data_IF_156050717183
#
_entry.id   IF_156050717183
#
_cell.length_a   1.000
_cell.length_b   1.000
_cell.length_c   1.000
_cell.angle_alpha   90.00
_cell.angle_beta   90.00
_cell.angle_gamma   90.00
#
_symmetry.space_group_name_H-M   'P 1'
#
loop_
_entity.id
_entity.type
_entity.pdbx_description
1 polymer ?
#
# COMPACT_ATOMS: atom_id res chain seq x y z
N UNK A 1 -52.36 12.94 51.00
CA UNK A 1 -53.47 13.03 49.68
C UNK A 1 -52.58 12.56 48.93
N UNK A 2 -53.54 11.47 47.81
CA UNK A 2 -53.65 10.63 46.90
C UNK A 2 -51.90 9.72 46.63
N UNK A 3 -51.98 8.45 46.73
CA UNK A 3 -51.30 7.55 46.44
C UNK A 3 -51.61 7.05 44.54
N UNK A 4 -50.84 6.73 43.85
CA UNK A 4 -50.81 5.64 42.60
C UNK A 4 -50.05 4.80 42.93
N UNK A 5 -50.86 3.83 42.72
CA UNK A 5 -50.02 2.38 42.48
C UNK A 5 -50.04 1.79 41.18
N UNK A 6 -49.14 1.49 40.61
CA UNK A 6 -49.33 0.74 39.50
C UNK A 6 -49.06 -0.45 39.92
N UNK A 7 -49.53 -1.94 39.24
CA UNK A 7 -49.60 -3.40 39.27
C UNK A 7 -49.09 -3.56 37.80
N UNK A 8 -48.36 -4.22 37.61
CA UNK A 8 -47.88 -5.33 36.59
C UNK A 8 -48.30 -6.73 36.92
N UNK A 9 -49.00 -7.14 36.19
CA UNK A 9 -49.25 -8.49 35.94
C UNK A 9 -48.69 -9.46 34.59
N UNK A 10 -48.04 -10.35 35.28
CA UNK A 10 -47.45 -11.76 34.29
C UNK A 10 -48.04 -12.44 33.94
N UNK A 11 -48.05 -12.67 32.41
CA UNK A 11 -49.27 -13.34 31.62
C UNK A 11 -47.81 -14.66 31.22
N UNK A 12 -48.92 -16.21 31.77
CA UNK A 12 -47.57 -17.07 30.64
C UNK A 12 -47.82 -17.15 29.42
N UNK A 13 -47.20 -17.54 28.28
CA UNK A 13 -47.27 -18.23 27.30
C UNK A 13 -46.80 -19.23 27.09
N UNK A 14 -47.59 -20.29 26.51
CA UNK A 14 -46.93 -21.65 26.98
C UNK A 14 -46.40 -21.88 25.39
N UNK A 15 -45.41 -22.80 25.39
CA UNK A 15 -44.63 -23.41 24.21
C UNK A 15 -45.62 -24.68 23.66
N UNK A 16 -46.06 -24.62 22.75
CA UNK A 16 -46.86 -25.68 21.51
C UNK A 16 -45.39 -25.92 20.77
N UNK A 17 -45.21 -26.94 20.80
CA UNK A 17 -44.27 -27.78 19.54
C UNK A 17 -45.08 -28.63 18.43
N UNK A 18 -44.77 -28.14 17.30
CA UNK A 18 -45.49 -29.27 16.06
C UNK A 18 -44.32 -29.60 15.25
N UNK A 19 -44.36 -31.19 16.25
CA UNK A 19 -43.85 -31.87 14.14
C UNK A 19 -44.12 -31.69 13.40
N UNK A 20 -43.43 -31.50 12.35
CA UNK A 20 -44.10 -31.75 10.47
C UNK A 20 -43.19 -32.41 9.91
N UNK A 21 -42.97 -33.83 9.58
CA UNK A 21 -42.68 -34.89 8.72
C UNK A 21 -43.13 -34.94 7.51
N UNK A 22 -42.61 -34.00 6.35
CA UNK A 22 -43.08 -34.39 4.78
C UNK A 22 -41.63 -35.16 4.19
N UNK A 23 -41.93 -35.84 3.11
CA UNK A 23 -41.65 -36.89 2.58
C UNK A 23 -40.69 -36.43 1.30
N UNK A 24 -40.07 -36.75 0.89
CA UNK A 24 -39.40 -36.88 -0.69
C UNK A 24 -40.52 -36.60 -1.84
N UNK A 25 -39.58 -35.88 -2.62
CA UNK A 25 -40.59 -36.14 -4.06
C UNK A 25 -39.24 -35.60 -5.02
N UNK A 26 -38.74 -36.74 -5.59
CA UNK A 26 -37.97 -35.89 -6.95
C UNK A 26 -39.10 -35.42 -8.34
N UNK A 27 -39.01 -34.58 -9.04
CA UNK A 27 -39.08 -34.35 -10.24
C UNK A 27 -38.42 -32.78 -10.96
N UNK A 28 -37.75 -33.74 -11.79
CA UNK A 28 -36.89 -33.33 -13.25
C UNK A 28 -38.26 -32.34 -13.76
N UNK A 29 -38.40 -31.11 -14.23
CA UNK A 29 -38.74 -30.24 -15.33
C UNK A 29 -37.43 -29.05 -15.75
N UNK A 30 -36.99 -29.59 -17.30
CA UNK A 30 -36.24 -28.64 -18.19
C UNK A 30 -37.38 -27.50 -18.28
N UNK A 31 -36.76 -26.51 -18.16
CA UNK A 31 -37.94 -25.41 -18.94
C UNK A 31 -37.20 -23.83 -19.10
N UNK A 32 -36.68 -23.75 -20.40
CA UNK A 32 -36.16 -22.29 -21.23
C UNK A 32 -35.81 -21.19 -20.51
N UNK A 33 -34.58 -20.70 -20.72
CA UNK A 33 -34.13 -19.01 -20.73
C UNK A 33 -35.29 -17.70 -20.73
N UNK A 34 -34.82 -17.00 -19.62
CA UNK A 34 -34.94 -15.87 -19.83
C UNK A 34 -33.58 -15.27 -19.59
N UNK A 35 -33.25 -14.37 -20.40
CA UNK A 35 -32.09 -13.28 -20.39
C UNK A 35 -31.98 -11.99 -19.67
N UNK A 36 -31.28 -11.83 -18.59
CA UNK A 36 -31.16 -10.61 -18.47
C UNK A 36 -30.76 -10.19 -16.99
N UNK A 37 -29.13 -10.53 -17.12
CA UNK A 37 -28.19 -10.12 -15.63
C UNK A 37 -27.01 -9.58 -16.04
N UNK A 38 -26.52 -8.81 -16.77
CA UNK A 38 -25.28 -8.06 -17.34
C UNK A 38 -23.72 -9.13 -17.27
N UNK A 39 -23.70 -9.60 -18.40
CA UNK A 39 -21.99 -10.10 -18.44
C UNK A 39 -21.60 -8.54 -17.71
N UNK A 40 -21.20 -8.33 -16.42
CA UNK A 40 -19.30 -7.89 -16.18
C UNK A 40 -19.08 -8.81 -16.73
N UNK A 41 -18.30 -8.50 -18.07
CA UNK A 41 -17.08 -8.48 -18.40
C UNK A 41 -16.07 -8.77 -17.22
N UNK A 42 -16.00 -10.00 -16.54
CA UNK A 42 -14.84 -10.38 -15.53
C UNK A 42 -13.57 -9.89 -15.92
N UNK A 43 -12.95 -8.80 -15.69
CA UNK A 43 -11.68 -8.65 -15.68
C UNK A 43 -11.25 -9.53 -15.30
N UNK A 44 -10.10 -10.64 -15.96
CA UNK A 44 -9.23 -11.31 -14.92
C UNK A 44 -8.56 -10.58 -13.95
N UNK A 45 -8.76 -11.41 -12.46
CA UNK A 45 -8.03 -10.43 -11.69
C UNK A 45 -6.59 -10.14 -12.05
N UNK A 46 -5.58 -9.17 -12.16
CA UNK A 46 -4.14 -9.57 -12.35
C UNK A 46 -3.10 -10.60 -11.19
N UNK A 47 -2.58 -10.89 -11.71
CA UNK A 47 -1.55 -11.96 -10.97
C UNK A 47 -1.28 -11.21 -10.30
N UNK A 48 -1.22 -11.98 -8.64
CA UNK A 48 -0.42 -11.18 -7.47
C UNK A 48 0.97 -10.60 -8.09
N UNK A 49 1.51 -9.42 -7.26
CA UNK A 49 2.48 -9.26 -7.38
C UNK A 49 3.78 -10.31 -6.83
N UNK A 50 4.58 -10.26 -7.36
CA UNK A 50 6.09 -11.45 -7.24
C UNK A 50 7.07 -10.92 -7.71
N UNK A 51 8.25 -11.47 -6.84
CA UNK A 51 10.00 -11.16 -7.17
C UNK A 51 10.41 -11.69 -8.46
N UNK A 52 10.69 -11.05 -9.35
CA UNK A 52 11.46 -11.33 -10.54
C UNK A 52 12.85 -11.22 -9.95
N UNK A 53 13.62 -10.58 -9.08
CA UNK A 53 14.57 -10.70 -8.14
C UNK A 53 14.78 -10.28 -7.49
N UNK A 54 16.39 -10.00 -6.76
CA UNK A 54 16.46 -9.07 -5.54
C UNK A 54 15.79 -7.94 -5.58
N UNK A 55 16.45 -6.73 -6.74
CA UNK A 55 15.74 -5.45 -6.41
C UNK A 55 14.20 -5.33 -7.77
N UNK A 56 13.94 -6.64 -8.05
CA UNK A 56 12.70 -6.47 -8.90
C UNK A 56 11.50 -6.99 -8.89
N UNK A 57 10.15 -6.07 -9.03
CA UNK A 57 8.83 -6.56 -8.54
C UNK A 57 8.15 -6.57 -9.94
N UNK A 58 7.62 -7.69 -10.43
CA UNK A 58 6.44 -7.94 -11.14
C UNK A 58 4.84 -7.79 -10.52
N UNK A 59 4.06 -6.91 -11.08
CA UNK A 59 2.79 -6.83 -10.65
C UNK A 59 2.10 -5.72 -11.54
N UNK A 60 1.10 -5.44 -11.47
CA UNK A 60 0.17 -4.72 -12.00
C UNK A 60 0.07 -3.13 -11.77
N UNK A 61 0.77 -2.70 -12.41
CA UNK A 61 0.69 -0.74 -11.38
C UNK A 61 -0.06 -0.27 -11.91
N UNK A 62 -1.04 -0.37 -12.95
CA UNK A 62 -2.06 0.56 -13.96
C UNK A 62 -2.82 0.32 -14.04
N UNK A 63 -3.39 -0.90 -13.32
CA UNK A 63 -5.10 -2.04 -12.85
C UNK A 63 -4.94 -2.21 -14.69
N UNK A 64 -4.50 -2.16 -15.88
CA UNK A 64 -4.88 -2.63 -16.92
C UNK A 64 -4.97 -4.52 -16.85
N UNK A 65 -4.47 -5.33 -15.76
CA UNK A 65 -4.64 -6.52 -15.92
C UNK A 65 -3.17 -7.30 -16.63
N UNK A 66 -2.46 -6.75 -17.04
CA UNK A 66 -1.04 -7.30 -17.28
C UNK A 66 0.21 -6.84 -16.40
N UNK A 67 1.04 -7.48 -16.51
CA UNK A 67 1.79 -7.13 -15.32
C UNK A 67 3.12 -5.79 -15.80
N UNK A 68 3.41 -5.04 -14.83
CA UNK A 68 4.53 -4.44 -15.04
C UNK A 68 5.80 -4.78 -14.56
N UNK A 69 6.97 -4.37 -14.76
CA UNK A 69 8.26 -4.44 -14.10
C UNK A 69 8.61 -3.12 -13.31
N UNK A 70 8.36 -3.48 -12.54
CA UNK A 70 9.65 -1.90 -11.12
C UNK A 70 10.76 -2.50 -10.96
N UNK A 71 11.18 -1.70 -11.28
CA UNK A 71 13.17 -2.38 -10.51
C UNK A 71 13.81 -0.76 -9.44
N UNK A 72 13.91 -1.25 -8.44
CA UNK A 72 14.72 -0.41 -7.31
C UNK A 72 15.75 -0.65 -6.85
N UNK A 73 16.98 -0.61 -7.61
CA UNK A 73 18.35 -0.76 -7.42
C UNK A 73 18.87 -0.02 -5.32
N UNK A 74 18.86 -1.32 -5.23
CA UNK A 74 19.66 -0.72 -3.57
C UNK A 74 18.37 -0.78 -2.60
N UNK A 75 17.50 -0.93 -2.92
CA UNK A 75 15.92 -0.82 -2.03
C UNK A 75 15.64 0.17 -1.63
N UNK A 76 16.49 1.55 -2.15
CA UNK A 76 16.89 3.14 -1.47
C UNK A 76 15.13 3.53 -2.08
N UNK A 77 14.61 3.65 -3.09
CA UNK A 77 13.42 3.79 -3.41
C UNK A 77 14.63 4.79 -4.59
N UNK A 78 15.72 5.34 -4.44
CA UNK A 78 16.38 5.96 -5.41
C UNK A 78 16.29 5.49 -6.71
N UNK A 79 16.13 6.17 -8.34
CA UNK A 79 16.30 5.46 -9.60
C UNK A 79 15.25 4.13 -9.57
N UNK A 80 14.35 4.14 -9.25
CA UNK A 80 13.15 3.40 -9.38
C UNK A 80 12.71 3.57 -10.59
N UNK A 81 12.40 2.47 -11.36
CA UNK A 81 12.22 2.93 -13.25
C UNK A 81 10.68 1.80 -12.94
N UNK A 82 9.78 1.71 -14.16
CA UNK A 82 8.71 0.94 -14.35
C UNK A 82 9.53 0.88 -16.18
N UNK A 83 8.59 -0.29 -16.55
CA UNK A 83 8.37 -0.67 -17.47
C UNK A 83 6.79 -1.12 -17.88
N UNK A 84 6.21 -0.83 -18.71
CA UNK A 84 5.08 -1.19 -18.85
C UNK A 84 4.25 -2.09 -19.77
N UNK A 85 3.58 -3.58 -18.84
CA UNK A 85 3.40 -4.54 -19.45
C UNK A 85 2.59 -3.77 -21.01
N UNK A 86 2.73 -4.80 -21.86
CA UNK A 86 2.53 -4.92 -23.27
C UNK A 86 1.62 -5.98 -23.67
N UNK A 87 0.37 -6.20 -25.04
CA UNK A 87 -0.50 -6.60 -25.10
C UNK A 87 0.07 -8.05 -25.63
N UNK A 88 1.51 -8.23 -26.07
CA UNK A 88 2.08 -9.28 -26.47
C UNK A 88 2.92 -10.00 -25.37
N UNK A 89 3.03 -9.39 -24.10
CA UNK A 89 3.35 -10.12 -22.76
C UNK A 89 4.70 -9.61 -22.95
N UNK A 90 5.21 -8.80 -23.50
CA UNK A 90 6.58 -7.94 -23.29
C UNK A 90 6.70 -7.01 -22.14
N UNK A 91 7.31 -6.17 -21.88
CA UNK A 91 7.50 -5.32 -21.53
C UNK A 91 8.47 -4.03 -22.35
N UNK A 92 7.33 -3.07 -22.35
CA UNK A 92 7.89 -1.54 -23.08
C UNK A 92 9.28 -0.80 -22.35
N UNK A 93 9.54 0.25 -22.86
CA UNK A 93 10.74 1.34 -22.74
C UNK A 93 10.87 1.73 -21.36
N UNK A 94 11.90 1.22 -20.28
CA UNK A 94 12.47 1.73 -19.37
C UNK A 94 11.84 3.07 -19.42
N UNK A 95 11.62 3.70 -18.41
CA UNK A 95 11.02 5.15 -17.68
C UNK A 95 11.03 5.02 -16.19
N UNK A 96 11.76 6.39 -16.09
CA UNK A 96 12.59 6.63 -14.79
C UNK A 96 11.01 7.21 -13.69
N UNK A 97 10.91 6.60 -12.62
CA UNK A 97 9.20 6.53 -12.08
C UNK A 97 10.07 8.45 -11.61
N UNK A 98 11.07 8.92 -11.42
CA UNK A 98 11.39 10.61 -11.00
C UNK A 98 10.66 11.43 -12.13
N UNK A 99 10.79 10.80 -13.36
CA UNK A 99 10.32 11.76 -14.80
C UNK A 99 9.12 11.88 -14.59
N UNK A 100 7.89 10.58 -14.30
CA UNK A 100 6.65 10.43 -14.29
C UNK A 100 5.84 11.19 -12.91
N UNK A 101 6.66 11.01 -11.79
CA UNK A 101 6.50 12.54 -10.65
C UNK A 101 6.82 13.79 -10.71
N UNK A 102 7.51 14.07 -12.21
CA UNK A 102 7.49 15.43 -11.98
C UNK A 102 8.61 16.48 -11.25
N UNK A 103 9.61 15.75 -11.15
CA UNK A 103 11.29 15.79 -10.36
C UNK A 103 11.95 17.13 -11.60
N UNK A 104 11.96 18.02 -10.95
CA UNK A 104 13.06 19.21 -11.56
C UNK A 104 14.55 19.32 -11.62
N UNK A 105 14.99 20.08 -12.32
CA UNK A 105 16.76 20.19 -12.22
C UNK A 105 16.90 20.66 -10.86
N UNK A 106 17.79 19.81 -9.81
CA UNK A 106 18.27 20.21 -9.12
C UNK A 106 17.61 19.52 -7.37
N UNK A 107 16.77 18.56 -7.61
CA UNK A 107 15.93 18.10 -7.39
C UNK A 107 16.57 16.10 -7.35
N UNK A 108 15.93 15.89 -5.92
CA UNK A 108 16.22 14.40 -5.84
C UNK A 108 14.50 13.99 -5.60
N UNK A 109 14.51 12.42 -6.82
CA UNK A 109 12.99 11.98 -6.05
C UNK A 109 13.54 10.69 -5.76
N UNK A 110 12.75 10.04 -4.39
CA UNK A 110 12.61 8.84 -4.02
C UNK A 110 11.12 8.31 -4.15
N UNK A 111 10.94 7.27 -4.58
CA UNK A 111 9.33 6.73 -4.27
C UNK A 111 10.04 4.60 -4.59
N UNK A 112 8.61 4.70 -3.28
CA UNK A 112 8.86 2.77 -3.33
C UNK A 112 7.53 2.28 -3.60
N UNK A 113 7.49 1.04 -4.30
CA UNK A 113 6.22 0.72 -4.18
C UNK A 113 6.15 -0.73 -3.75
N UNK A 114 4.71 -1.02 -3.07
CA UNK A 114 4.31 -1.90 -2.49
C UNK A 114 2.92 -2.05 -2.65
N UNK A 115 1.95 -3.48 -2.42
CA UNK A 115 0.43 -3.39 -1.89
C UNK A 115 0.48 -2.65 -1.02
N UNK A 116 0.37 -1.65 0.30
CA UNK A 116 0.26 -1.56 1.13
C UNK A 116 -0.76 -1.38 1.94
N UNK A 117 -1.97 -1.30 1.26
CA UNK A 117 -3.28 -2.05 1.60
C UNK A 117 -3.66 -3.06 1.65
N UNK A 118 -2.94 -4.36 1.03
CA UNK A 118 -3.55 -5.60 1.26
C UNK A 118 -4.86 -5.54 -0.03
N UNK A 119 -4.71 -5.19 -0.76
CA UNK A 119 -6.16 -4.91 -1.63
C UNK A 119 -5.48 -6.05 -2.93
N UNK A 120 -4.12 -6.27 -3.43
CA UNK A 120 -4.02 -7.11 -4.42
C UNK A 120 -3.34 -5.67 -5.71
N UNK A 121 -3.48 -4.68 -5.42
CA UNK A 121 -3.10 -3.58 -6.39
C UNK A 121 -1.84 -2.95 -5.29
N UNK A 122 -0.82 -2.64 -6.45
CA UNK A 122 0.78 -1.94 -6.21
C UNK A 122 -0.25 -0.32 -5.81
N UNK A 123 0.75 -0.20 -4.73
CA UNK A 123 0.53 1.45 -4.13
C UNK A 123 2.11 2.24 -4.64
N UNK A 124 1.84 3.68 -4.45
CA UNK A 124 3.26 3.88 -4.78
C UNK A 124 3.30 5.14 -3.15
N UNK A 125 4.71 5.23 -2.76
CA UNK A 125 4.98 6.27 -1.89
C UNK A 125 6.14 7.27 -2.75
N UNK A 126 6.04 8.23 -2.82
CA UNK A 126 6.83 9.45 -3.37
C UNK A 126 7.34 10.63 -2.66
N UNK A 127 8.42 11.03 -2.66
CA UNK A 127 9.03 12.34 -1.96
C UNK A 127 10.04 12.69 -3.29
N UNK A 128 9.91 14.17 -3.24
CA UNK A 128 10.61 15.43 -4.16
C UNK A 128 10.61 16.04 -3.11
N UNK A 129 12.22 16.31 -2.98
CA UNK A 129 13.04 17.14 -2.32
C UNK A 129 14.41 18.20 -3.01
N UNK A 130 14.92 19.00 -2.97
CA UNK A 130 15.53 20.25 -3.40
C UNK A 130 16.71 19.55 -2.12
N UNK A 131 18.26 18.64 -2.40
CA UNK A 131 18.84 18.52 -1.38
C UNK A 131 19.23 19.92 -0.72
N UNK A 132 19.05 19.80 0.40
CA UNK A 132 19.97 21.17 1.55
C UNK A 132 21.16 21.64 1.17
N UNK A 133 22.08 20.22 1.05
CA UNK A 133 23.62 20.40 0.83
C UNK A 133 24.35 20.62 2.11
N UNK A 134 23.42 20.63 3.09
CA UNK A 134 24.35 21.04 4.40
C UNK A 134 23.56 20.37 5.63
N UNK A 135 23.53 21.15 6.96
CA UNK A 135 22.94 20.54 7.84
C UNK A 135 21.70 20.55 8.38
N UNK A 136 21.36 22.07 7.88
CA UNK A 136 19.66 22.23 8.38
C UNK A 136 19.05 21.44 6.72
N UNK A 137 18.00 20.49 6.85
CA UNK A 137 17.24 19.75 6.24
C UNK A 137 16.12 20.38 5.55
N UNK A 138 16.27 20.43 4.09
CA UNK A 138 14.78 21.16 3.46
C UNK A 138 13.88 19.97 3.49
N UNK A 139 12.78 20.72 3.05
CA UNK A 139 11.39 19.60 3.49
C UNK A 139 11.13 19.26 2.02
N UNK A 140 10.58 18.54 1.65
CA UNK A 140 9.91 17.56 0.67
C UNK A 140 8.89 19.05 -0.12
N UNK A 141 8.77 19.16 -1.22
CA UNK A 141 8.09 19.54 -2.27
C UNK A 141 7.20 18.74 -2.50
N UNK A 142 7.26 17.59 -2.82
CA UNK A 142 6.24 16.37 -2.89
C UNK A 142 5.96 15.41 -2.20
N UNK A 143 5.79 14.62 -0.82
CA UNK A 143 5.41 14.07 -0.06
C UNK A 143 4.09 13.53 0.04
N UNK A 144 3.99 12.26 -0.60
CA UNK A 144 2.77 11.74 -1.01
C UNK A 144 2.72 10.31 -0.95
N UNK A 145 1.83 9.28 -0.22
CA UNK A 145 1.07 8.32 -0.75
C UNK A 145 -0.13 8.20 -1.54
N UNK A 146 -0.15 6.79 -2.65
CA UNK A 146 -0.83 7.17 -3.92
C UNK A 146 -1.06 5.41 -3.98
N UNK A 147 -2.10 5.22 -3.71
CA UNK A 147 -3.29 4.10 -3.47
C UNK A 147 -3.02 3.92 -5.28
N UNK A 148 -2.57 2.65 -5.46
CA UNK A 148 -3.19 1.74 -6.76
C UNK A 148 -4.73 1.83 -7.16
N UNK A 149 -4.79 1.60 -8.26
CA UNK A 149 -4.11 1.39 -9.72
C UNK A 149 -3.60 3.01 -10.18
N UNK A 150 -2.36 3.10 -10.61
CA UNK A 150 -1.87 3.98 -10.86
C UNK A 150 -1.62 4.78 -12.63
N UNK A 151 -1.95 6.00 -12.85
CA UNK A 151 -2.09 6.82 -14.08
C UNK A 151 -0.52 6.21 -14.68
N UNK A 152 -0.47 5.16 -15.69
CA UNK A 152 0.97 5.42 -16.54
C UNK A 152 1.83 6.80 -17.17
N UNK A 153 0.65 7.92 -17.36
CA UNK A 153 1.51 9.59 -17.65
C UNK A 153 2.38 9.96 -16.43
N UNK A 154 1.82 9.69 -15.60
CA UNK A 154 2.34 10.31 -13.94
C UNK A 154 2.16 9.87 -12.46
N UNK A 155 2.00 8.27 -12.54
CA UNK A 155 1.90 8.20 -11.56
C UNK A 155 0.71 8.83 -10.50
N UNK A 156 -0.14 9.36 -10.97
CA UNK A 156 -1.12 9.77 -10.31
C UNK A 156 -2.46 8.79 -9.99
N UNK A 157 -2.76 8.76 -8.63
CA UNK A 157 -3.90 8.27 -7.96
C UNK A 157 -5.34 8.53 -7.95
N UNK A 158 -6.39 8.68 -7.76
CA UNK A 158 -7.73 9.27 -7.72
C UNK A 158 -7.92 9.75 -6.02
N UNK A 159 -6.83 8.53 -5.10
CA UNK A 159 -7.05 8.66 -3.79
C UNK A 159 -5.42 8.97 -3.01
N UNK A 160 -4.85 9.68 -3.99
CA UNK A 160 -3.49 10.46 -3.70
C UNK A 160 -3.77 11.28 -2.30
N UNK A 161 -2.95 11.16 -1.19
CA UNK A 161 -2.72 11.78 -0.09
C UNK A 161 -1.59 12.78 0.54
N UNK A 162 -1.62 13.54 1.32
CA UNK A 162 -0.22 14.04 2.03
C UNK A 162 0.13 12.79 2.85
N UNK A 163 1.52 12.82 2.86
CA UNK A 163 2.35 11.90 4.08
C UNK A 163 3.18 12.60 4.60
N UNK A 164 3.22 12.54 6.00
CA UNK A 164 4.04 13.21 6.79
C UNK A 164 5.72 13.04 6.35
N UNK A 165 5.94 12.35 5.36
CA UNK A 165 7.43 11.94 4.68
C UNK A 165 8.23 13.76 4.36
N UNK A 166 9.18 13.95 5.07
CA UNK A 166 9.81 15.20 4.87
C UNK A 166 9.25 16.40 5.38
N UNK A 167 8.15 16.38 6.00
CA UNK A 167 7.50 17.45 6.54
C UNK A 167 8.70 18.25 7.62
N UNK A 168 9.26 17.14 8.15
CA UNK A 168 9.86 17.34 9.63
C UNK A 168 11.50 17.01 9.41
N UNK A 169 11.92 16.50 8.42
CA UNK A 169 13.48 16.43 7.43
C UNK A 169 13.76 16.46 6.70
N UNK A 170 14.46 15.97 5.70
CA UNK A 170 14.91 15.89 4.28
C UNK A 170 14.62 14.67 4.46
N UNK A 171 13.93 13.80 3.56
CA UNK A 171 13.59 12.64 3.28
C UNK A 171 14.81 11.84 2.40
N UNK A 172 15.75 11.16 2.25
CA UNK A 172 16.80 10.60 1.59
C UNK A 172 16.63 9.35 0.54
N UNK A 173 15.74 8.70 1.67
CA UNK A 173 15.65 7.35 1.14
C UNK A 173 14.33 6.66 1.69
N UNK A 174 13.56 6.28 0.55
CA UNK A 174 12.44 5.50 0.88
C UNK A 174 12.43 3.60 1.09
N UNK A 175 12.05 3.00 2.16
CA UNK A 175 11.72 1.77 1.77
C UNK A 175 10.92 1.30 2.28
N UNK A 176 10.95 -0.67 1.77
CA UNK A 176 9.49 -1.15 2.47
C UNK A 176 10.24 -1.89 3.67
N UNK A 177 9.68 -2.26 4.44
CA UNK A 177 10.09 -2.91 5.98
C UNK A 177 8.85 -3.68 6.36
N UNK A 178 8.96 -4.50 7.36
CA UNK A 178 8.11 -5.40 7.97
C UNK A 178 8.80 -5.47 9.53
N UNK A 179 8.02 -4.43 9.90
CA UNK A 179 8.09 -3.87 11.36
C UNK A 179 7.07 -4.64 12.06
N UNK A 180 7.13 -4.99 13.59
CA UNK A 180 6.08 -5.88 14.31
C UNK A 180 5.34 -7.38 13.32
N UNK A 181 6.10 -7.59 12.22
CA UNK A 181 6.30 -8.99 11.95
C UNK A 181 4.50 -9.15 11.35
N UNK A 182 3.66 -8.27 10.85
CA UNK A 182 1.96 -7.95 9.96
C UNK A 182 2.32 -8.67 8.80
N UNK A 183 0.89 -8.62 8.45
CA UNK A 183 1.00 -8.69 6.58
C UNK A 183 1.12 -7.57 5.87
N UNK A 184 1.54 -6.41 6.21
CA UNK A 184 1.15 -5.26 5.89
C UNK A 184 2.64 -4.40 5.46
N UNK A 185 3.41 -4.22 4.34
CA UNK A 185 4.11 -3.24 4.03
C UNK A 185 4.59 -2.34 4.76
N UNK A 186 5.42 -1.59 5.89
CA UNK A 186 5.37 -0.76 6.72
C UNK A 186 6.42 0.17 5.72
N UNK A 187 6.47 1.50 5.75
CA UNK A 187 7.55 2.39 5.49
C UNK A 187 8.98 2.88 6.43
N UNK A 188 9.83 2.76 6.31
CA UNK A 188 11.33 3.12 6.56
C UNK A 188 11.97 4.19 5.78
N UNK A 189 11.68 6.03 6.22
CA UNK A 189 12.29 6.56 6.06
C UNK A 189 14.38 6.99 6.43
N UNK A 190 14.81 7.11 5.62
CA UNK A 190 16.17 7.96 5.99
C UNK A 190 16.09 9.13 5.71
N UNK A 191 15.84 9.64 7.22
CA UNK A 191 16.05 11.41 7.16
C UNK A 191 17.35 12.54 7.58
N UNK A 192 17.62 13.12 6.90
CA UNK A 192 18.47 14.51 7.33
C UNK A 192 17.71 15.10 8.37
N UNK A 193 17.91 14.85 9.53
CA UNK A 193 16.55 15.36 10.87
C UNK A 193 17.52 17.05 11.29
N UNK A 194 18.52 17.35 10.85
CA UNK A 194 19.10 18.64 11.27
C UNK A 194 20.46 18.69 12.29
N UNK A 195 21.42 19.54 12.53
CA UNK A 195 22.47 19.12 13.65
C UNK A 195 23.44 18.04 13.30
N UNK A 196 23.78 17.69 12.23
CA UNK A 196 24.46 16.13 11.89
C UNK A 196 23.73 15.01 12.09
N UNK A 197 22.65 15.06 12.30
CA UNK A 197 21.37 13.88 12.44
C UNK A 197 21.09 13.55 11.76
N UNK A 198 21.66 11.93 11.43
CA UNK A 198 20.83 10.97 10.51
C UNK A 198 19.96 10.31 10.97
N UNK A 199 18.55 10.48 10.83
CA UNK A 199 17.79 9.25 11.39
C UNK A 199 16.45 8.35 10.18
N UNK A 200 16.67 7.17 11.16
CA UNK A 200 15.26 6.10 10.32
C UNK A 200 14.42 6.35 11.04
N UNK A 201 13.36 7.19 10.34
CA UNK A 201 11.77 7.03 10.97
C UNK A 201 11.05 5.96 10.33
N UNK A 202 10.05 5.75 10.96
CA UNK A 202 9.05 4.27 10.62
C UNK A 202 8.03 5.22 10.37
N UNK A 203 7.17 4.44 9.56
CA UNK A 203 5.74 4.33 9.58
C UNK A 203 5.08 3.15 9.29
N UNK A 204 4.46 2.67 10.52
CA UNK A 204 3.37 1.35 10.43
C UNK A 204 2.22 1.60 9.40
N UNK A 205 2.04 0.43 8.96
CA UNK A 205 1.15 0.32 7.61
C UNK A 205 -0.44 -0.06 9.08
N UNK A 206 -1.62 0.07 8.55
CA UNK A 206 -3.21 -0.12 8.95
C UNK A 206 -3.82 -0.69 8.25
N UNK A 207 -4.79 -1.86 8.40
CA UNK A 207 -5.34 -2.90 7.62
C UNK A 207 -6.11 -1.45 6.23
N UNK A 208 -6.14 -1.85 5.27
CA UNK A 208 -6.90 -0.63 3.86
C UNK A 208 -6.46 0.88 4.46
N UNK A 209 -5.83 0.93 4.60
CA UNK A 209 -4.88 2.47 4.95
C UNK A 209 -3.93 2.98 4.04
N UNK A 210 -3.07 1.90 3.83
CA UNK A 210 -1.50 2.18 3.81
C UNK A 210 -0.99 3.00 4.41
N UNK A 211 0.48 3.41 4.66
CA UNK A 211 1.13 3.64 5.71
C UNK A 211 0.60 5.21 6.41
N UNK A 212 0.60 4.19 7.98
CA UNK A 212 0.26 5.99 8.99
C UNK A 212 1.23 7.51 8.82
N UNK A 213 1.11 7.96 9.41
CA UNK A 213 1.56 8.87 10.19
C UNK A 213 2.72 8.64 11.46
N UNK A 214 3.66 9.69 11.39
CA UNK A 214 4.61 9.57 12.82
C UNK A 214 3.87 9.22 14.04
N UNK A 215 4.94 8.14 14.75
CA UNK A 215 4.05 8.18 16.07
C UNK A 215 5.59 7.66 16.89
N UNK A 216 5.40 8.45 17.94
CA UNK A 216 6.88 8.62 18.72
C UNK A 216 7.03 6.72 19.43
N UNK A 217 5.41 6.18 19.73
CA UNK A 217 6.02 4.72 20.07
C UNK A 217 6.74 4.12 18.87
N UNK A 218 6.22 4.21 17.91
CA UNK A 218 6.87 3.60 17.09
C UNK A 218 8.73 3.76 16.48
N UNK A 219 8.66 5.13 16.61
CA UNK A 219 10.19 5.53 16.67
C UNK A 219 11.07 5.21 18.08
N UNK A 220 10.37 4.95 18.74
CA UNK A 220 10.92 4.46 20.14
C UNK A 220 11.59 3.15 19.65
N UNK A 221 10.61 2.52 19.51
CA UNK A 221 10.19 1.12 18.94
C UNK A 221 11.20 0.55 17.94
N UNK A 222 11.66 0.97 16.51
CA UNK A 222 12.06 0.27 15.45
C UNK A 222 12.70 1.99 14.97
N UNK A 223 12.67 2.73 15.37
CA UNK A 223 13.81 4.13 14.77
C UNK A 223 15.02 3.76 15.33
N UNK A 224 16.03 4.65 14.68
CA UNK A 224 17.64 4.53 14.77
C UNK A 224 18.31 6.00 14.42
N UNK A 225 19.03 6.48 15.35
CA UNK A 225 19.59 7.87 14.44
C UNK A 225 21.06 7.34 14.67
N UNK A 226 21.89 8.17 13.52
CA UNK A 226 23.20 8.37 13.32
C UNK A 226 23.49 9.35 13.11
N UNK A 227 24.70 9.39 12.15
CA UNK A 227 25.38 10.60 11.47
C UNK A 227 25.68 10.19 10.27
N UNK A 228 25.93 11.44 9.07
CA UNK A 228 26.07 11.46 7.92
C UNK A 228 27.26 10.42 7.37
N UNK A 229 28.34 10.12 8.25
CA UNK A 229 29.56 9.26 8.28
C UNK A 229 28.67 8.01 8.70
N UNK A 230 28.40 8.21 9.52
CA UNK A 230 28.01 6.64 10.07
C UNK A 230 25.89 7.00 10.03
N UNK A 231 25.36 6.51 8.73
CA UNK A 231 24.32 6.70 8.56
C UNK A 231 23.49 5.39 9.71
N UNK A 232 22.39 5.70 10.17
CA UNK A 232 21.36 4.39 11.03
C UNK A 232 21.40 3.24 9.90
N UNK A 233 21.60 1.49 10.01
CA UNK A 233 21.18 0.79 9.51
C UNK A 233 19.54 1.11 8.54
N UNK A 234 19.39 0.21 7.50
CA UNK A 234 17.89 0.50 6.59
C UNK A 234 17.56 -0.66 6.57
N UNK A 235 16.52 -1.15 6.23
CA UNK A 235 15.96 -2.63 5.90
C UNK A 235 16.09 -2.53 4.73
N UNK A 236 16.65 -4.05 3.95
CA UNK A 236 16.44 -4.46 2.56
C UNK A 236 15.86 -5.50 2.51
N UNK A 237 15.08 -6.06 3.10
CA UNK A 237 14.73 -6.73 2.74
C UNK A 237 12.56 -7.33 2.66
N UNK A 238 12.48 -5.59 3.03
CA UNK A 238 10.95 -5.52 2.99
C UNK A 238 10.25 -6.46 1.87
N UNK A 239 10.59 -6.07 0.36
CA UNK A 239 10.30 -6.81 -0.58
C UNK A 239 9.83 -8.16 -0.10
N UNK A 240 11.02 -8.95 0.15
CA UNK A 240 11.04 -10.47 0.35
C UNK A 240 10.39 -11.15 1.17
N UNK A 241 10.13 -10.34 2.34
CA UNK A 241 8.97 -10.40 3.37
C UNK A 241 7.61 -10.86 2.71
N UNK A 242 6.70 -9.58 1.51
CA UNK A 242 5.72 -9.38 1.43
C UNK A 242 5.52 -10.46 0.08
N UNK A 243 6.38 -11.15 -1.02
CA UNK A 243 6.16 -10.58 -2.21
C UNK A 243 6.85 -12.34 -2.34
N UNK A 244 6.34 -13.53 -3.18
CA UNK A 244 6.80 -14.73 -3.46
C UNK A 244 7.67 -14.28 -4.64
N UNK A 245 8.93 -15.50 -4.87
CA UNK A 245 9.30 -15.13 -5.69
C UNK A 245 8.48 -15.98 -7.43
N UNK A 246 8.39 -14.88 -8.84
CA UNK A 246 7.62 -15.67 -10.00
C UNK A 246 8.16 -16.54 -10.40
N UNK A 247 6.96 -17.35 -10.53
CA UNK A 247 6.78 -18.95 -10.93
C UNK A 247 7.39 -18.77 -12.32
#
# INVERSE_FOLDING_TARGET
MLRKRSRLMAAPVAAVALTLTVAGYQAHASGSSDATGGHRSGKAAAAAPCLAGATTLIGDLDGDGRPDKISNPGHTGLRTTVQWGTASGSFGAKTSVSKLIGKRTGEVATAVVADFQKDGTLDIVVNIVEPSGGDDPNKARVAQYRPGPLKRSNLSSAHARHSDIGDHGEAKQLRVANYGNDAYPDLAILNNDGDGVWERSVRLTKPGSGPGEYSYEQQQRYGASGTPAEPPSMPTSGWKHFYKPCS
#
